data_IF_235837067930
#
_entry.id   IF_235837067930
#
_cell.length_a   1.000
_cell.length_b   1.000
_cell.length_c   1.000
_cell.angle_alpha   90.00
_cell.angle_beta   90.00
_cell.angle_gamma   90.00
#
_symmetry.space_group_name_H-M   'P 1'
#
loop_
_entity.id
_entity.type
_entity.pdbx_description
1 polymer ?
#
# COMPACT_ATOMS: atom_id res chain seq x y z
N UNK A 1 11.13 16.57 3.84
CA UNK A 1 10.68 17.14 5.32
C UNK A 1 9.69 17.78 5.81
N UNK A 2 8.30 17.32 6.36
CA UNK A 2 7.46 18.25 6.33
C UNK A 2 7.49 19.51 7.32
N UNK A 3 6.56 20.96 6.53
CA UNK A 3 6.63 21.89 7.68
C UNK A 3 6.04 22.43 8.93
N UNK A 4 6.05 22.72 10.02
CA UNK A 4 5.86 22.67 11.17
C UNK A 4 3.88 22.92 11.24
N UNK A 5 4.03 23.71 10.36
CA UNK A 5 2.40 24.14 9.90
C UNK A 5 1.15 22.73 9.32
N UNK A 6 1.93 22.16 8.61
CA UNK A 6 1.48 20.92 7.71
C UNK A 6 1.65 19.70 8.86
N UNK A 7 2.72 19.56 9.36
CA UNK A 7 2.38 18.88 11.07
C UNK A 7 1.54 19.05 11.95
N UNK A 8 1.16 20.25 12.35
CA UNK A 8 -0.01 20.49 12.85
C UNK A 8 -1.41 20.07 12.02
N UNK A 9 -1.36 20.50 11.37
CA UNK A 9 -2.41 20.31 10.06
C UNK A 9 -3.18 18.83 10.56
N UNK A 10 -1.95 18.08 10.01
CA UNK A 10 -2.04 16.45 10.12
C UNK A 10 -2.46 16.05 11.22
N UNK A 11 -2.10 16.42 12.53
CA UNK A 11 -2.42 16.04 14.30
C UNK A 11 -3.71 16.98 14.63
N UNK A 12 -4.51 17.49 13.83
CA UNK A 12 -5.53 18.31 13.92
C UNK A 12 -6.55 17.12 13.39
N UNK A 13 -6.33 16.68 11.86
CA UNK A 13 -7.23 15.99 10.75
C UNK A 13 -7.13 14.33 11.46
N UNK A 14 -6.08 13.99 12.19
CA UNK A 14 -6.11 12.91 12.51
C UNK A 14 -6.57 12.81 14.16
N UNK A 15 -7.03 14.00 15.01
CA UNK A 15 -7.85 14.10 16.10
C UNK A 15 -9.82 13.97 15.47
N UNK A 16 -9.86 14.59 14.04
CA UNK A 16 -11.37 14.51 13.82
C UNK A 16 -12.13 13.54 13.58
N UNK A 17 -13.13 13.74 14.54
CA UNK A 17 -14.28 12.06 14.74
C UNK A 17 -14.91 12.00 13.34
N UNK A 18 -15.21 13.20 12.35
CA UNK A 18 -15.83 12.98 11.18
C UNK A 18 -14.92 12.27 10.06
N UNK A 19 -13.54 12.58 10.07
CA UNK A 19 -13.07 12.33 9.23
C UNK A 19 -12.41 10.90 9.13
N UNK A 20 -12.55 10.51 10.62
CA UNK A 20 -12.70 8.78 11.01
C UNK A 20 -13.59 8.10 10.67
N UNK A 21 -15.34 8.87 11.16
CA UNK A 21 -16.24 7.97 10.57
C UNK A 21 -16.36 7.91 9.10
N UNK A 22 -15.99 9.13 7.85
CA UNK A 22 -15.75 8.46 6.34
C UNK A 22 -14.54 7.49 5.82
N UNK A 23 -13.21 7.69 7.15
CA UNK A 23 -12.43 6.60 6.58
C UNK A 23 -13.50 4.93 6.67
N UNK A 24 -14.26 4.92 8.31
CA UNK A 24 -14.53 3.57 8.20
C UNK A 24 -15.72 2.94 7.88
N UNK A 25 -16.43 4.37 6.45
CA UNK A 25 -17.77 3.75 5.89
C UNK A 25 -16.65 3.47 4.09
N UNK A 26 -15.57 4.06 4.19
CA UNK A 26 -15.07 4.06 3.23
C UNK A 26 -13.98 2.56 3.11
N UNK A 27 -13.64 1.95 4.40
CA UNK A 27 -13.01 0.85 4.65
C UNK A 27 -14.22 -0.19 4.73
N UNK A 28 -15.27 -0.11 4.99
CA UNK A 28 -16.45 -1.03 4.78
C UNK A 28 -16.41 -1.16 3.82
N UNK A 29 -17.31 -0.53 2.60
CA UNK A 29 -17.39 -0.52 0.97
C UNK A 29 -16.32 -0.88 0.44
N UNK A 30 -15.23 -0.52 0.39
CA UNK A 30 -13.93 -0.92 0.06
C UNK A 30 -13.78 -2.31 -0.87
N UNK A 31 -13.82 -1.75 -2.09
CA UNK A 31 -13.41 -3.28 -3.00
C UNK A 31 -12.61 -4.27 -2.85
N UNK A 32 -12.38 -4.94 -2.31
CA UNK A 32 -11.10 -6.13 -2.28
C UNK A 32 -10.68 -6.70 -3.42
N UNK A 33 -9.65 -6.45 -4.64
CA UNK A 33 -10.16 -7.17 -5.53
C UNK A 33 -9.00 -8.30 -5.36
N UNK A 34 -8.29 -8.57 -4.82
CA UNK A 34 -7.57 -9.94 -4.13
C UNK A 34 -8.71 -10.83 -3.32
N UNK A 35 -9.90 -10.73 -3.15
CA UNK A 35 -10.88 -11.56 -2.33
C UNK A 35 -11.52 -12.22 -3.25
N UNK A 36 -11.94 -13.35 -3.51
CA UNK A 36 -12.42 -14.27 -3.98
C UNK A 36 -13.19 -15.21 -3.06
N UNK A 37 -14.66 -15.37 -2.79
CA UNK A 37 -15.61 -16.13 -2.02
C UNK A 37 -14.78 -15.91 -0.41
N UNK A 38 -14.35 -14.77 0.26
CA UNK A 38 -13.70 -14.83 1.64
C UNK A 38 -12.37 -15.39 1.27
N UNK A 39 -11.93 -16.10 0.15
CA UNK A 39 -10.40 -16.16 0.37
C UNK A 39 -9.28 -15.36 -0.46
N UNK A 40 -8.21 -15.25 0.00
CA UNK A 40 -7.49 -14.74 -0.94
C UNK A 40 -6.98 -15.48 -2.36
N UNK A 41 -7.52 -14.32 -3.59
CA UNK A 41 -6.64 -15.64 -5.32
C UNK A 41 -4.94 -14.91 -5.06
N UNK A 42 -4.77 -15.99 -5.14
CA UNK A 42 -3.32 -15.67 -5.77
C UNK A 42 -3.17 -15.09 -6.92
N UNK A 43 -3.69 -15.63 -7.78
CA UNK A 43 -4.13 -15.42 -9.36
C UNK A 43 -3.86 -13.84 -9.26
N UNK A 44 -5.83 -13.32 -8.95
CA UNK A 44 -5.72 -11.91 -8.72
C UNK A 44 -4.55 -11.29 -8.47
N UNK A 45 -3.72 -11.85 -7.29
CA UNK A 45 -2.80 -10.45 -6.68
C UNK A 45 -1.80 -10.72 -7.66
N UNK A 46 -1.56 -11.97 -8.37
CA UNK A 46 -0.20 -11.84 -9.69
C UNK A 46 -0.86 -10.76 -10.68
N UNK A 47 -1.99 -11.22 -11.09
CA UNK A 47 -3.11 -9.55 -11.88
C UNK A 47 -2.53 -8.49 -11.50
N UNK A 48 -3.16 -8.29 -10.29
CA UNK A 48 -3.39 -7.03 -10.10
C UNK A 48 -1.78 -6.14 -9.67
N UNK A 49 -0.61 -6.63 -9.52
CA UNK A 49 0.91 -6.24 -9.33
C UNK A 49 1.25 -6.40 -10.61
N UNK A 50 0.63 -7.10 -11.45
CA UNK A 50 1.32 -7.06 -12.92
C UNK A 50 0.80 -5.50 -13.50
N UNK A 51 -0.43 -5.60 -13.54
CA UNK A 51 -1.14 -4.45 -14.18
C UNK A 51 -1.15 -3.19 -13.39
N UNK A 52 -0.72 -3.18 -12.13
CA UNK A 52 -0.24 -1.63 -11.35
C UNK A 52 0.91 -1.33 -12.01
N UNK A 53 2.07 -2.46 -12.29
CA UNK A 53 3.28 -2.54 -12.61
C UNK A 53 3.36 -1.72 -13.77
N UNK A 54 2.48 -1.79 -14.93
CA UNK A 54 2.15 -1.44 -16.13
C UNK A 54 1.79 0.18 -16.01
N UNK A 55 0.63 0.26 -15.06
CA UNK A 55 -0.08 1.58 -15.33
C UNK A 55 0.95 2.52 -14.72
N UNK A 56 1.51 2.35 -13.29
CA UNK A 56 2.74 3.24 -12.89
C UNK A 56 3.83 3.43 -13.56
N UNK A 57 4.22 2.81 -14.83
CA UNK A 57 4.98 2.84 -16.15
C UNK A 57 6.34 1.90 -14.83
N UNK A 58 6.37 0.77 -14.17
CA UNK A 58 7.08 0.60 -13.54
C UNK A 58 8.28 -0.37 -14.60
N UNK A 59 9.41 0.12 -14.02
CA UNK A 59 10.81 -0.68 -14.84
C UNK A 59 10.98 -1.62 -14.12
N UNK A 60 11.31 -2.78 -14.32
CA UNK A 60 11.85 -3.77 -13.69
C UNK A 60 13.41 -3.26 -13.14
N UNK A 61 13.32 -3.50 -11.54
CA UNK A 61 14.84 -3.84 -11.11
C UNK A 61 15.75 -4.25 -12.17
N UNK A 62 17.01 -4.11 -12.19
CA UNK A 62 18.12 -5.06 -12.93
C UNK A 62 18.27 -5.85 -11.60
N UNK A 63 18.52 -6.99 -11.94
CA UNK A 63 18.83 -8.25 -11.12
C UNK A 63 20.38 -7.44 -10.52
N UNK A 64 20.63 -7.72 -9.59
CA UNK A 64 21.65 -7.48 -8.58
C UNK A 64 22.22 -8.93 -8.17
N UNK A 65 23.53 -9.82 -8.40
CA UNK A 65 23.64 -10.77 -7.30
C UNK A 65 23.80 -10.36 -5.92
N UNK A 66 23.27 -11.25 -5.06
CA UNK A 66 23.11 -10.86 -3.63
C UNK A 66 24.43 -11.72 -3.35
N UNK A 67 25.47 -10.54 -2.97
CA UNK A 67 26.79 -11.03 -2.36
C UNK A 67 26.39 -11.09 -1.10
N UNK A 68 26.37 -12.52 -0.32
CA UNK A 68 27.08 -12.71 1.06
C UNK A 68 28.26 -12.13 1.60
N UNK A 69 28.14 -11.21 2.08
CA UNK A 69 29.89 -10.45 2.25
C UNK A 69 30.09 -10.61 3.41
N UNK A 70 28.92 -11.50 4.81
CA UNK A 70 29.13 -11.69 6.15
C UNK A 70 28.09 -12.95 6.50
N UNK A 71 28.75 -14.31 5.80
CA UNK A 71 28.15 -15.44 7.27
C UNK A 71 28.74 -15.41 8.54
N UNK A 72 27.37 -14.65 9.58
CA UNK A 72 27.52 -15.14 10.48
C UNK A 72 26.90 -15.85 10.77
N UNK A 73 27.69 -17.25 11.54
CA UNK A 73 27.38 -18.45 11.88
C UNK A 73 26.67 -18.42 13.67
#
# INVERSE_FOLDING_TARGET
>A
MISKEEKKELLRLAGSSTLKEDMRHLSATRHNPVMVNGKVSIDRLITFLSEYNEFINHEPKPFKPMIEREMKL
#
